data_IF_690495283768
#
_entry.id   IF_690495283768
#
_cell.length_a   1.000
_cell.length_b   1.000
_cell.length_c   1.000
_cell.angle_alpha   90.00
_cell.angle_beta   90.00
_cell.angle_gamma   90.00
#
_symmetry.space_group_name_H-M   'P 1'
#
loop_
_entity.id
_entity.type
_entity.pdbx_description
1 polymer ?
#
# COMPACT_ATOMS: atom_id res chain seq x y z
N UNK A 1 -0.10 -14.27 -7.42
CA UNK A 1 0.32 -13.98 -9.08
C UNK A 1 1.76 -14.13 -8.83
N UNK A 2 2.28 -13.80 -7.91
CA UNK A 2 4.33 -13.55 -8.23
C UNK A 2 4.48 -14.50 -7.34
N UNK A 3 3.83 -14.36 -6.63
CA UNK A 3 5.05 -15.47 -5.31
C UNK A 3 4.80 -16.90 -5.50
N UNK A 4 3.44 -17.15 -6.47
CA UNK A 4 4.34 -18.76 -7.12
C UNK A 4 4.77 -19.15 -7.61
N UNK A 5 5.65 -17.96 -8.84
CA UNK A 5 6.20 -18.04 -9.76
C UNK A 5 7.94 -18.28 -8.99
N UNK A 6 7.59 -17.20 -8.11
CA UNK A 6 9.04 -17.66 -6.73
C UNK A 6 9.89 -18.36 -6.01
N UNK A 7 8.59 -19.62 -5.83
CA UNK A 7 8.70 -20.90 -5.21
C UNK A 7 8.91 -22.06 -6.36
N UNK A 8 8.64 -21.55 -7.64
CA UNK A 8 8.85 -22.87 -8.78
C UNK A 8 10.07 -22.65 -9.35
N UNK A 9 10.64 -21.41 -9.18
CA UNK A 9 12.17 -20.77 -9.66
C UNK A 9 13.20 -21.11 -8.34
N UNK A 10 12.70 -22.24 -7.21
CA UNK A 10 13.46 -22.58 -6.14
C UNK A 10 14.60 -21.65 -5.40
N UNK A 11 13.47 -19.87 -5.46
CA UNK A 11 14.13 -19.54 -4.30
C UNK A 11 13.54 -19.15 -3.39
N UNK A 12 12.56 -19.69 -3.03
CA UNK A 12 11.74 -19.51 -2.05
C UNK A 12 10.75 -21.02 -1.42
N UNK A 13 11.60 -20.88 -0.03
CA UNK A 13 11.34 -22.68 0.56
C UNK A 13 10.15 -22.65 1.03
N UNK A 14 9.30 -21.79 1.29
CA UNK A 14 8.20 -21.85 1.67
C UNK A 14 7.17 -20.83 1.24
N UNK A 15 5.52 -21.24 0.90
CA UNK A 15 4.68 -20.44 0.87
C UNK A 15 4.10 -19.44 2.49
N UNK A 16 4.98 -19.96 3.52
CA UNK A 16 4.50 -19.51 4.69
C UNK A 16 5.42 -18.55 5.21
N UNK A 17 5.70 -17.05 4.51
CA UNK A 17 7.02 -16.38 4.44
C UNK A 17 7.22 -16.13 5.78
N UNK A 18 7.55 -16.91 6.45
CA UNK A 18 8.11 -17.09 8.05
C UNK A 18 9.20 -16.64 8.37
N UNK A 19 10.45 -16.53 7.62
CA UNK A 19 11.76 -15.87 8.02
C UNK A 19 11.72 -14.72 7.30
N UNK A 20 12.48 -13.90 7.66
CA UNK A 20 12.47 -12.02 8.12
C UNK A 20 13.11 -12.08 6.39
N UNK A 21 14.18 -13.19 6.42
CA UNK A 21 15.13 -12.68 4.99
C UNK A 21 14.79 -12.85 4.29
N UNK A 22 13.36 -13.81 3.63
CA UNK A 22 12.58 -13.42 2.42
C UNK A 22 11.86 -12.39 2.41
N UNK A 23 11.80 -11.50 3.18
CA UNK A 23 10.46 -10.57 2.94
C UNK A 23 11.11 -9.46 1.82
N UNK A 24 12.44 -9.01 1.72
CA UNK A 24 12.61 -8.29 0.53
C UNK A 24 12.48 -8.08 -0.85
N UNK A 25 12.89 -9.73 -1.19
CA UNK A 25 12.03 -9.89 -2.54
C UNK A 25 11.46 -9.50 -2.76
N UNK A 26 9.93 -10.53 -2.59
CA UNK A 26 8.44 -9.74 -2.91
C UNK A 26 8.04 -8.52 -2.65
N UNK A 27 8.84 -7.46 -1.79
CA UNK A 27 8.73 -6.07 -1.83
C UNK A 27 9.27 -5.42 -2.99
N UNK A 28 10.69 -5.68 -3.14
CA UNK A 28 11.73 -5.55 -4.27
C UNK A 28 10.97 -5.59 -5.29
N UNK A 29 10.12 -6.44 -5.96
CA UNK A 29 9.43 -6.94 -6.91
C UNK A 29 8.21 -5.95 -7.08
N UNK A 30 7.31 -6.09 -6.46
CA UNK A 30 6.19 -5.71 -5.90
C UNK A 30 6.71 -3.99 -6.10
N UNK A 31 8.01 -3.19 -5.98
CA UNK A 31 8.05 -1.72 -6.07
C UNK A 31 8.76 -1.69 -7.41
N UNK A 32 9.24 -2.73 -8.02
CA UNK A 32 9.26 -2.42 -9.50
C UNK A 32 8.54 -3.27 -10.58
N UNK A 33 7.10 -3.35 -9.70
CA UNK A 33 6.02 -4.24 -10.94
C UNK A 33 5.33 -2.74 -10.55
N UNK A 34 5.32 -1.82 -9.88
CA UNK A 34 4.34 -0.75 -9.77
C UNK A 34 5.24 0.14 -10.49
N UNK A 35 6.99 0.17 -10.05
CA UNK A 35 7.15 1.09 -10.88
C UNK A 35 7.11 0.98 -12.67
N UNK A 36 7.01 -0.14 -13.25
CA UNK A 36 6.49 -0.29 -14.83
C UNK A 36 5.18 0.06 -14.63
N UNK A 37 4.65 -0.38 -14.09
CA UNK A 37 3.21 -0.32 -14.17
C UNK A 37 2.82 1.41 -14.21
N UNK A 38 3.72 2.26 -13.11
CA UNK A 38 3.64 3.79 -13.19
C UNK A 38 3.94 4.09 -14.91
N UNK A 39 5.13 3.76 -14.94
CA UNK A 39 5.64 3.94 -16.40
C UNK A 39 5.07 3.79 -17.58
N UNK A 40 3.95 2.73 -17.82
CA UNK A 40 3.09 2.60 -18.54
C UNK A 40 1.78 3.37 -18.70
N UNK A 41 1.35 3.88 -17.26
CA UNK A 41 0.12 4.23 -17.05
C UNK A 41 -0.04 6.00 -17.02
N UNK A 42 1.34 6.56 -17.18
CA UNK A 42 1.55 7.77 -16.83
C UNK A 42 1.70 8.33 -18.91
N UNK A 43 0.50 8.23 -18.74
CA UNK A 43 -0.11 8.58 -20.20
C UNK A 43 -1.45 10.25 -20.01
N UNK A 44 -1.43 10.98 -19.68
CA UNK A 44 -2.47 12.15 -19.77
C UNK A 44 -3.51 12.50 -20.96
N UNK A 45 -3.00 11.80 -21.98
CA UNK A 45 -4.10 11.76 -22.73
C UNK A 45 -4.76 10.62 -22.96
N UNK A 46 -4.14 9.80 -22.63
CA UNK A 46 -4.97 8.00 -23.10
C UNK A 46 -6.16 7.75 -21.26
N UNK A 47 -4.97 8.06 -19.61
CA UNK A 47 -5.72 7.72 -18.68
C UNK A 47 -5.49 9.25 -17.69
N UNK A 48 -6.62 8.71 -16.67
CA UNK A 48 -7.26 10.20 -16.07
C UNK A 48 -5.57 10.36 -14.88
N UNK A 49 -5.45 12.04 -15.11
CA UNK A 49 -4.51 12.01 -13.68
C UNK A 49 -4.61 11.48 -12.79
N UNK A 50 -5.53 11.52 -12.14
CA UNK A 50 -5.65 10.43 -10.86
C UNK A 50 -5.57 8.73 -11.02
N UNK A 51 -5.37 8.26 -11.85
CA UNK A 51 -4.68 6.97 -11.94
C UNK A 51 -3.50 6.75 -12.04
N UNK A 52 -2.67 7.54 -12.67
CA UNK A 52 -1.00 8.19 -12.54
C UNK A 52 -0.56 8.40 -11.76
N UNK A 53 -1.63 9.19 -10.97
CA UNK A 53 -1.19 9.51 -9.31
C UNK A 53 -1.33 8.42 -8.23
N UNK A 54 -2.25 7.73 -8.37
CA UNK A 54 -2.15 6.86 -7.31
C UNK A 54 -1.31 5.64 -7.72
N UNK A 55 -0.65 4.98 -9.10
CA UNK A 55 0.50 4.39 -9.15
C UNK A 55 1.63 4.70 -8.56
N UNK A 56 1.94 6.08 -8.50
CA UNK A 56 2.83 6.59 -8.57
C UNK A 56 2.94 6.81 -7.06
N UNK A 57 1.53 7.13 -6.35
CA UNK A 57 1.56 6.77 -4.75
C UNK A 57 2.07 5.45 -4.40
N UNK A 58 1.76 4.78 -5.49
CA UNK A 58 1.63 3.18 -4.54
C UNK A 58 3.29 2.55 -4.92
N UNK A 59 3.56 2.89 -6.07
CA UNK A 59 5.16 2.57 -6.19
C UNK A 59 5.56 3.18 -5.19
N UNK A 60 6.08 4.11 -4.95
CA UNK A 60 6.59 5.07 -3.39
C UNK A 60 5.98 4.40 -2.22
N UNK A 61 4.69 3.99 -2.07
CA UNK A 61 4.39 3.09 -0.44
C UNK A 61 4.80 1.97 -0.83
N UNK A 62 4.97 1.20 -1.68
CA UNK A 62 5.70 -0.25 -1.79
C UNK A 62 7.21 0.01 -2.03
N UNK A 63 7.68 0.93 -2.41
CA UNK A 63 9.17 1.13 -2.21
C UNK A 63 9.74 1.22 -1.12
N UNK A 64 8.92 2.45 0.14
CA UNK A 64 9.34 2.55 1.59
C UNK A 64 9.26 1.66 2.04
N UNK A 65 8.20 1.21 2.18
CA UNK A 65 8.28 -0.27 2.95
C UNK A 65 8.78 -0.99 2.46
N UNK A 66 9.42 -1.42 1.57
CA UNK A 66 10.82 -1.92 0.87
C UNK A 66 12.15 -1.64 2.54
N UNK A 67 12.24 -0.07 1.96
CA UNK A 67 13.51 0.44 2.31
C UNK A 67 13.24 0.05 4.68
N UNK A 68 11.95 0.34 4.66
CA UNK A 68 12.05 0.35 6.28
C UNK A 68 12.18 -1.27 6.38
N UNK A 69 11.50 -2.28 5.84
CA UNK A 69 11.69 -3.38 6.27
C UNK A 69 12.91 -4.13 5.79
N UNK A 70 13.95 -3.47 5.32
CA UNK A 70 15.33 -3.68 5.57
C UNK A 70 16.10 -3.73 6.76
N UNK A 71 15.57 -2.71 7.76
CA UNK A 71 15.65 -2.50 8.98
C UNK A 71 14.88 -3.09 10.35
N UNK A 72 13.25 -2.93 10.06
CA UNK A 72 12.72 -2.82 10.47
C UNK A 72 10.85 -3.66 10.74
N UNK A 73 10.30 -4.23 10.75
CA UNK A 73 9.36 -5.35 10.09
C UNK A 73 8.08 -4.84 10.24
N UNK A 74 7.93 -3.53 9.16
CA UNK A 74 6.20 -2.70 8.95
C UNK A 74 5.61 -3.67 8.43
N UNK A 75 4.29 -3.00 8.92
CA UNK A 75 3.12 -4.03 7.88
C UNK A 75 3.10 -3.35 6.49
N UNK A 76 2.78 -4.38 5.60
CA UNK A 76 2.78 -3.65 4.25
C UNK A 76 0.83 -4.07 3.41
N UNK A 77 0.44 -4.78 4.87
CA UNK A 77 -0.87 -4.92 4.68
C UNK A 77 -1.16 -3.43 5.62
N UNK A 78 -0.77 -3.33 6.53
CA UNK A 78 -1.48 -1.57 7.07
C UNK A 78 -0.96 -0.55 6.29
N UNK A 79 0.30 -0.86 4.93
CA UNK A 79 0.55 -0.17 4.40
C UNK A 79 -0.76 0.30 3.39
N UNK A 80 -0.88 -0.57 2.85
CA UNK A 80 -2.03 -0.75 1.74
C UNK A 80 -3.40 -0.36 2.19
N UNK A 81 -3.81 -0.48 3.43
CA UNK A 81 -5.12 -0.44 4.05
C UNK A 81 -5.63 1.40 4.18
N UNK A 82 -3.99 1.58 4.64
CA UNK A 82 -3.52 2.94 5.07
C UNK A 82 -3.59 3.74 3.76
N UNK A 83 -2.96 3.99 2.29
CA UNK A 83 -3.39 4.23 1.01
C UNK A 83 -4.80 3.97 0.46
N UNK A 84 -5.46 3.36 1.15
CA UNK A 84 -6.57 3.10 0.75
C UNK A 84 -7.60 3.95 1.57
N UNK A 85 -7.41 4.04 2.81
CA UNK A 85 -7.90 5.15 3.31
C UNK A 85 -7.78 6.80 3.27
N UNK A 86 -5.97 6.64 3.27
CA UNK A 86 -5.96 8.12 2.72
C UNK A 86 -6.59 8.82 0.87
N UNK A 87 -6.83 8.11 -0.10
CA UNK A 87 -7.38 8.32 -1.09
C UNK A 87 -8.81 8.39 -0.90
N UNK A 88 -9.37 8.32 -0.32
CA UNK A 88 -11.09 7.94 0.06
C UNK A 88 -11.15 9.21 0.76
N UNK A 89 -10.70 9.22 1.77
CA UNK A 89 -10.56 10.61 3.05
C UNK A 89 -10.35 11.75 2.10
N UNK A 90 -9.44 11.76 1.32
CA UNK A 90 -9.28 12.87 0.16
C UNK A 90 -10.58 13.03 -0.54
N UNK A 91 -10.99 11.99 -1.02
CA UNK A 91 -12.07 12.20 -2.00
C UNK A 91 -13.30 12.65 -1.19
N UNK A 92 -13.47 12.71 0.25
CA UNK A 92 -14.22 12.91 0.93
C UNK A 92 -14.12 14.41 1.24
N UNK A 93 -13.15 15.07 1.97
CA UNK A 93 -12.39 16.31 1.79
C UNK A 93 -12.58 17.22 0.82
N UNK A 94 -12.46 16.59 -0.52
CA UNK A 94 -12.24 17.15 -1.72
C UNK A 94 -13.82 17.53 -2.08
N UNK A 95 -14.48 16.71 -2.40
CA UNK A 95 -16.24 16.18 -2.44
C UNK A 95 -17.26 15.32 -1.77
N UNK A 96 -17.27 15.99 -0.38
CA UNK A 96 -18.09 15.57 0.53
C UNK A 96 -19.34 14.95 -0.06
N UNK A 97 -19.84 13.55 0.03
CA UNK A 97 -20.73 12.90 0.18
C UNK A 97 -21.20 11.44 0.68
N UNK A 98 -22.57 10.61 0.57
CA UNK A 98 -22.47 9.89 1.61
C UNK A 98 -22.23 8.77 1.25
N UNK A 99 -21.66 8.40 0.11
CA UNK A 99 -21.03 7.32 -1.03
C UNK A 99 -19.25 7.67 -0.33
N UNK A 100 -18.58 8.35 -0.31
CA UNK A 100 -17.41 8.72 0.62
C UNK A 100 -17.30 8.78 2.13
N UNK A 101 -18.36 8.51 2.84
CA UNK A 101 -18.73 8.34 4.19
C UNK A 101 -18.78 6.67 4.07
N UNK A 102 -19.76 6.18 3.63
CA UNK A 102 -20.05 5.20 3.48
C UNK A 102 -18.78 3.85 3.01
N UNK A 103 -17.47 4.66 2.48
CA UNK A 103 -16.40 3.90 1.73
C UNK A 103 -15.62 4.29 2.79
N UNK A 104 -15.16 5.16 3.53
CA UNK A 104 -14.70 5.57 4.81
C UNK A 104 -15.14 4.43 5.96
N UNK A 105 -16.38 4.16 6.02
CA UNK A 105 -16.92 2.94 7.40
C UNK A 105 -16.49 1.85 6.65
N UNK A 106 -16.36 1.32 5.51
CA UNK A 106 -15.93 0.42 5.37
C UNK A 106 -14.54 -0.17 4.90
N UNK A 107 -14.05 0.66 4.83
CA UNK A 107 -12.85 1.25 4.75
C UNK A 107 -11.80 0.78 6.05
N UNK A 108 -12.81 1.67 7.18
CA UNK A 108 -12.25 1.39 8.29
C UNK A 108 -12.54 0.32 9.13
N UNK A 109 -13.59 -0.41 9.03
CA UNK A 109 -14.03 -1.92 9.21
C UNK A 109 -12.85 -2.75 8.65
N UNK A 110 -13.09 -2.46 7.40
CA UNK A 110 -11.70 -3.39 6.89
C UNK A 110 -10.66 -3.49 7.19
N UNK A 111 -10.04 -1.97 7.31
CA UNK A 111 -8.59 -1.91 7.70
C UNK A 111 -8.43 -2.46 9.13
N UNK A 112 -9.59 -1.96 10.22
CA UNK A 112 -9.42 -3.24 11.33
C UNK A 112 -9.38 -4.54 11.28
N UNK A 113 -10.50 -4.91 10.79
CA UNK A 113 -10.18 -6.82 10.48
C UNK A 113 -8.82 -7.18 10.19
N UNK A 114 -8.52 -6.40 8.97
CA UNK A 114 -6.94 -6.85 8.58
C UNK A 114 -5.96 -6.64 9.28
N UNK A 115 -5.89 -5.79 10.52
CA UNK A 115 -4.59 -5.20 11.37
C UNK A 115 -4.88 -6.23 12.55
N UNK A 116 -5.97 -6.32 13.12
CA UNK A 116 -6.26 -7.43 13.71
C UNK A 116 -5.92 -8.84 13.52
N UNK A 117 -6.54 -9.45 12.46
CA UNK A 117 -6.05 -10.45 11.77
C UNK A 117 -4.49 -10.58 11.78
N UNK A 118 -3.62 -9.63 11.10
CA UNK A 118 -2.24 -9.46 11.36
C UNK A 118 -1.19 -9.53 12.96
N UNK A 119 -2.34 -9.08 14.11
CA UNK A 119 -2.08 -9.19 15.29
C UNK A 119 -2.64 -10.34 16.07
N UNK A 120 -3.43 -10.94 15.95
CA UNK A 120 -3.74 -12.26 16.03
C UNK A 120 -3.00 -13.42 15.56
N UNK A 121 -2.49 -13.10 14.31
CA UNK A 121 -1.82 -14.32 13.52
C UNK A 121 0.04 -14.33 14.44
N UNK A 122 0.55 -13.24 15.29
CA UNK A 122 1.33 -13.15 16.30
C UNK A 122 2.48 -12.32 14.92
N UNK A 123 1.93 -12.05 13.23
CA UNK A 123 2.46 -11.85 12.37
C UNK A 123 3.55 -10.50 12.35
N UNK A 124 2.68 -9.42 13.34
CA UNK A 124 3.47 -8.53 13.18
C UNK A 124 3.00 -7.91 15.10
N UNK A 125 3.68 -7.11 15.40
CA UNK A 125 3.29 -5.86 16.54
C UNK A 125 2.27 -4.41 16.12
N UNK A 126 2.07 -3.70 17.37
CA UNK A 126 0.55 -3.29 16.90
C UNK A 126 1.90 -1.68 16.55
N UNK A 127 3.12 -1.83 16.59
CA UNK A 127 3.88 -0.48 16.30
C UNK A 127 3.79 -0.49 14.97
N UNK A 128 4.76 -2.07 14.44
CA UNK A 128 4.48 -2.50 13.17
C UNK A 128 3.53 -1.71 12.17
N UNK A 129 2.25 -2.93 12.82
CA UNK A 129 0.98 -2.05 12.18
C UNK A 129 0.46 -1.03 11.67
N UNK A 130 0.79 -0.02 13.08
CA UNK A 130 0.53 1.55 12.90
C UNK A 130 1.35 1.63 11.74
N UNK A 131 2.54 1.80 12.55
CA UNK A 131 3.14 2.57 11.44
C UNK A 131 3.48 2.31 9.88
N UNK A 132 2.67 0.77 9.16
CA UNK A 132 2.15 0.48 8.08
C UNK A 132 1.25 1.85 7.74
N UNK A 133 -0.21 1.61 8.61
CA UNK A 133 -1.09 2.53 8.21
C UNK A 133 -1.22 3.78 7.83
N UNK A 134 0.17 4.25 9.04
CA UNK A 134 0.56 5.99 9.37
C UNK A 134 1.26 6.35 7.66
N UNK A 135 2.08 5.20 7.47
CA UNK A 135 2.92 5.52 6.16
C UNK A 135 2.25 5.78 5.12
N UNK A 136 1.10 4.59 4.88
CA UNK A 136 0.21 4.40 3.78
C UNK A 136 -0.99 5.94 3.70
N UNK A 137 -1.18 6.09 4.96
CA UNK A 137 -2.36 7.54 4.77
C UNK A 137 -1.86 8.65 4.49
N UNK A 138 -0.25 9.42 5.11
CA UNK A 138 0.43 10.19 4.47
C UNK A 138 1.11 9.84 3.30
N UNK A 139 1.40 9.33 3.04
CA UNK A 139 1.98 9.06 1.52
C UNK A 139 0.83 9.42 0.50
N UNK A 140 -0.15 8.44 -0.15
CA UNK A 140 -1.29 8.42 -0.68
C UNK A 140 -2.19 9.85 -0.48
N UNK A 141 -2.45 10.17 0.35
CA UNK A 141 -3.17 11.66 1.19
C UNK A 141 -1.94 12.87 0.95
N UNK A 142 -1.25 12.72 1.47
CA UNK A 142 -0.10 14.35 1.16
C UNK A 142 0.19 14.40 -0.51
N UNK A 143 0.45 13.48 -1.47
CA UNK A 143 0.49 13.28 -2.32
C UNK A 143 -0.71 14.04 -2.95
N UNK A 144 -1.52 13.44 -3.06
CA UNK A 144 -2.95 13.89 -3.19
C UNK A 144 -3.51 14.98 -3.22
N UNK A 145 -3.38 15.66 -2.17
CA UNK A 145 -3.60 16.63 -1.42
C UNK A 145 -2.62 17.73 -2.05
N UNK A 146 -1.20 17.59 -2.22
CA UNK A 146 -0.82 18.79 -2.66
C UNK A 146 -0.96 18.94 -3.75
N UNK A 147 -1.33 17.89 -4.89
CA UNK A 147 -1.54 18.18 -6.42
C UNK A 147 -3.25 18.64 -6.39
N UNK A 148 -4.25 18.42 -5.29
CA UNK A 148 -5.83 18.99 -5.44
C UNK A 148 -4.88 20.66 -5.33
N UNK A 149 -4.01 21.29 -4.22
CA UNK A 149 -3.58 22.57 -3.84
C UNK A 149 -2.87 22.94 -4.96
N UNK A 150 -2.40 22.52 -6.17
CA UNK A 150 -1.81 22.80 -7.30
C UNK A 150 -2.39 23.49 -8.02
N UNK A 151 -4.11 23.20 -8.44
CA UNK A 151 -4.72 22.88 -9.16
C UNK A 151 -5.89 24.00 -8.62
#
# INVERSE_FOLDING_TARGET
MGTGALYWFGHVNSLLLRERAQRPLPLLLGAFSFGVATTVLYQPRIFDVLLSQIMVGMTLAVFLTFLISLRWKISAHGVGMGGALGLVLLFHLTGPSTYTVWGLLVLVLLAGSVLSARLALDAHTPAEVWAGLSLGIGLVFGLSLGLWLAH
#
